data_IF_437481282533
#
_entry.id   IF_437481282533
#
_cell.length_a   1.000
_cell.length_b   1.000
_cell.length_c   1.000
_cell.angle_alpha   90.00
_cell.angle_beta   90.00
_cell.angle_gamma   90.00
#
_symmetry.space_group_name_H-M   'P 1'
#
loop_
_entity.id
_entity.type
_entity.pdbx_description
1 polymer ?
#
# COMPACT_ATOMS: atom_id res chain seq x y z
N UNK A 1 2.92 -18.40 15.75
CA UNK A 1 2.36 -17.46 14.61
C UNK A 1 3.49 -16.79 14.03
N UNK A 2 3.97 -16.90 12.71
CA UNK A 2 5.39 -16.04 12.43
C UNK A 2 4.51 -14.42 12.19
N UNK A 3 5.19 -13.52 13.14
CA UNK A 3 5.10 -12.16 13.04
C UNK A 3 5.62 -11.80 11.95
N UNK A 4 5.42 -10.85 10.85
CA UNK A 4 6.36 -10.48 9.98
C UNK A 4 6.78 -8.85 10.67
N UNK A 5 7.33 -8.26 9.72
CA UNK A 5 8.43 -7.04 9.89
C UNK A 5 7.92 -6.02 9.59
N UNK A 6 6.87 -5.50 9.58
CA UNK A 6 6.60 -4.41 8.55
C UNK A 6 7.22 -3.38 8.15
N UNK A 7 8.40 -2.95 8.80
CA UNK A 7 9.61 -1.72 8.58
C UNK A 7 10.45 -2.44 7.81
N UNK A 8 10.26 -4.06 7.69
CA UNK A 8 10.99 -4.29 6.02
C UNK A 8 10.34 -3.79 4.90
N UNK A 9 8.63 -3.37 4.89
CA UNK A 9 7.80 -2.89 3.67
C UNK A 9 8.65 -1.32 3.76
N UNK A 10 8.78 -0.85 4.36
CA UNK A 10 9.21 0.87 4.30
C UNK A 10 10.45 0.16 3.76
N UNK A 11 11.17 -0.26 5.04
CA UNK A 11 12.85 -0.03 4.05
C UNK A 11 12.61 -0.28 2.50
N UNK A 12 12.33 -1.07 2.50
CA UNK A 12 12.15 -1.38 0.59
C UNK A 12 11.75 -0.26 -0.40
N UNK A 13 10.60 -0.25 0.19
CA UNK A 13 10.15 1.03 -0.58
C UNK A 13 10.99 2.88 -0.42
N UNK A 14 11.64 3.01 0.54
CA UNK A 14 12.44 3.96 1.02
C UNK A 14 13.89 4.37 -0.22
N UNK A 15 14.18 2.47 -0.13
CA UNK A 15 15.28 2.11 -0.81
C UNK A 15 14.85 2.31 -2.21
N UNK A 16 14.15 2.72 -2.84
CA UNK A 16 13.64 3.04 -4.48
C UNK A 16 13.89 4.11 -4.86
N UNK A 17 14.81 3.89 -5.81
CA UNK A 17 14.87 5.83 -6.94
C UNK A 17 14.31 6.39 -7.85
N UNK A 18 13.86 7.57 -7.73
CA UNK A 18 13.14 7.73 -9.07
C UNK A 18 11.98 7.98 -8.58
N UNK A 19 11.18 7.54 -7.25
CA UNK A 19 9.88 7.32 -7.26
C UNK A 19 9.69 8.97 -5.75
N UNK A 20 8.41 9.19 -5.56
CA UNK A 20 7.86 9.98 -4.97
C UNK A 20 7.07 9.06 -3.44
N UNK A 21 7.38 9.21 -2.38
CA UNK A 21 6.91 8.29 -1.21
C UNK A 21 6.13 9.19 -0.49
N UNK A 22 4.87 9.29 -0.32
CA UNK A 22 3.71 9.83 0.66
C UNK A 22 3.31 9.01 1.93
N UNK A 23 2.96 9.48 3.20
CA UNK A 23 2.51 8.73 4.19
C UNK A 23 1.25 8.91 3.79
N UNK A 24 0.47 8.26 3.96
CA UNK A 24 -1.15 8.85 3.61
C UNK A 24 -1.96 8.79 4.87
N UNK A 25 -1.57 7.89 6.11
CA UNK A 25 -1.50 7.94 7.66
C UNK A 25 -1.04 7.02 8.57
N UNK A 26 -1.44 6.77 9.12
CA UNK A 26 -0.90 5.86 10.35
C UNK A 26 -2.23 5.48 10.85
N UNK A 27 -1.79 3.59 11.11
CA UNK A 27 -2.83 2.96 11.87
C UNK A 27 -2.13 1.67 12.71
N UNK A 28 -2.49 1.94 13.95
CA UNK A 28 -1.69 1.02 15.23
C UNK A 28 -0.15 1.01 15.25
N UNK A 29 0.07 2.50 15.07
CA UNK A 29 1.59 3.16 14.82
C UNK A 29 2.81 2.46 13.78
N UNK A 30 1.49 2.47 12.58
CA UNK A 30 2.15 1.63 11.11
C UNK A 30 2.01 2.61 10.39
N UNK A 31 2.96 3.32 9.31
CA UNK A 31 2.74 4.05 8.37
C UNK A 31 1.89 3.47 7.10
N UNK A 32 0.68 3.83 6.59
CA UNK A 32 0.29 3.34 5.36
C UNK A 32 0.96 4.32 4.07
N UNK A 33 2.36 3.94 3.14
CA UNK A 33 2.58 4.54 2.24
C UNK A 33 2.01 4.50 0.90
N UNK A 34 2.04 5.68 0.01
CA UNK A 34 1.83 5.84 -1.22
C UNK A 34 3.53 6.11 -1.86
N UNK A 35 3.15 4.99 -3.22
CA UNK A 35 4.14 5.33 -4.22
C UNK A 35 3.70 6.09 -5.08
N UNK A 36 4.44 7.49 -6.04
CA UNK A 36 3.83 7.36 -7.22
C UNK A 36 5.53 7.87 -7.68
N UNK A 37 5.15 7.21 -8.90
CA UNK A 37 6.11 6.22 -10.08
C UNK A 37 5.49 6.78 -11.31
N UNK A 38 6.62 7.45 -12.15
CA UNK A 38 6.24 8.05 -13.78
C UNK A 38 6.62 9.37 -14.06
N UNK A 39 6.12 10.21 -15.25
CA UNK A 39 6.55 11.57 -15.90
C UNK A 39 5.23 12.05 -16.50
N UNK A 40 5.16 13.24 -16.10
CA UNK A 40 4.30 14.12 -16.89
C UNK A 40 2.91 13.58 -16.44
N UNK A 41 2.09 14.16 -17.50
CA UNK A 41 0.06 13.97 -17.27
C UNK A 41 0.01 12.39 -17.57
N UNK A 42 0.86 11.23 -17.69
CA UNK A 42 0.65 10.18 -18.32
C UNK A 42 -0.89 9.47 -17.84
N UNK A 43 -1.59 8.57 -18.24
CA UNK A 43 -2.60 8.48 -17.13
C UNK A 43 -2.14 7.41 -16.27
N UNK A 44 -3.12 7.61 -15.14
CA UNK A 44 -2.82 6.66 -13.84
C UNK A 44 -3.00 5.56 -12.97
N UNK A 45 -2.72 4.59 -13.13
CA UNK A 45 -2.99 3.28 -12.63
C UNK A 45 -2.29 2.97 -11.11
N UNK A 46 -3.38 2.64 -10.59
CA UNK A 46 -3.63 2.16 -9.38
C UNK A 46 -3.26 1.00 -9.01
N UNK A 47 -2.24 0.64 -7.78
CA UNK A 47 -1.99 -1.01 -7.76
C UNK A 47 -2.31 -0.95 -6.16
N UNK A 48 -2.85 -1.62 -5.77
CA UNK A 48 -3.22 -1.54 -4.39
C UNK A 48 -2.85 -3.03 -3.66
N UNK A 49 -1.90 -3.18 -2.94
CA UNK A 49 -1.23 -4.42 -1.90
C UNK A 49 -1.79 -4.54 -0.93
N UNK A 50 -2.04 -5.67 0.21
CA UNK A 50 -2.05 -5.81 1.86
C UNK A 50 -3.57 -5.40 1.96
N UNK A 51 -4.37 -5.62 1.27
CA UNK A 51 -6.03 -5.11 2.08
C UNK A 51 -6.28 -6.38 3.06
N UNK A 52 -5.64 -7.88 2.56
CA UNK A 52 -5.98 -8.86 3.79
C UNK A 52 -4.33 -9.04 4.42
N UNK A 53 -3.62 -9.24 5.56
CA UNK A 53 -2.12 -9.35 6.12
C UNK A 53 -1.87 -10.79 5.81
N UNK A 54 -2.65 -11.63 5.92
CA UNK A 54 -2.54 -13.19 5.61
C UNK A 54 -2.48 -13.68 4.12
N UNK A 55 -2.47 -13.14 3.34
CA UNK A 55 -1.97 -12.55 1.51
C UNK A 55 -1.10 -11.53 1.38
N UNK A 56 0.61 -12.02 2.10
CA UNK A 56 1.73 -11.46 1.86
C UNK A 56 2.50 -10.86 0.31
N UNK A 57 1.63 -12.46 -0.56
CA UNK A 57 2.13 -11.84 -2.49
C UNK A 57 2.04 -11.03 -2.84
N UNK A 58 0.33 -10.17 -2.38
CA UNK A 58 0.71 -9.05 -3.20
C UNK A 58 1.48 -7.97 -2.41
N UNK A 59 1.47 -7.77 -1.62
CA UNK A 59 2.80 -6.56 -1.01
C UNK A 59 3.96 -7.27 -1.76
N UNK A 60 4.51 -8.43 -1.61
CA UNK A 60 5.92 -8.52 -2.21
C UNK A 60 5.79 -8.00 -4.07
N UNK A 61 4.71 -8.51 -4.46
CA UNK A 61 4.61 -8.24 -6.03
C UNK A 61 4.49 -6.53 -6.10
N UNK A 62 3.90 -5.92 -5.10
CA UNK A 62 4.21 -4.48 -5.53
C UNK A 62 5.17 -4.33 -5.29
N UNK A 63 6.23 -4.22 -4.33
CA UNK A 63 7.25 -4.02 -4.03
C UNK A 63 8.51 -4.78 -5.27
N UNK A 64 8.37 -5.57 -5.65
CA UNK A 64 8.85 -6.04 -6.77
C UNK A 64 8.62 -5.38 -7.94
N UNK A 65 7.50 -4.65 -8.43
CA UNK A 65 7.49 -3.88 -9.19
C UNK A 65 7.85 -2.48 -9.20
N UNK A 66 7.71 -1.79 -8.05
CA UNK A 66 8.57 -0.75 -7.48
C UNK A 66 10.11 -1.03 -7.47
N UNK A 67 10.42 -1.83 -7.21
CA UNK A 67 12.11 -2.38 -7.38
C UNK A 67 12.83 -2.57 -8.66
N UNK A 68 12.01 -2.60 -9.88
CA UNK A 68 12.45 -2.69 -11.07
C UNK A 68 11.54 -2.88 -12.48
N UNK A 69 10.55 -2.63 -12.17
CA UNK A 69 9.81 -3.18 -13.00
C UNK A 69 8.59 -1.71 -14.25
N UNK A 70 8.79 -0.36 -13.15
CA UNK A 70 7.64 0.33 -13.21
C UNK A 70 8.51 1.46 -14.62
N UNK A 71 9.50 1.31 -14.40
CA UNK A 71 10.58 2.64 -15.37
C UNK A 71 10.43 2.40 -16.70
N UNK A 72 10.31 1.06 -17.05
CA UNK A 72 10.05 1.11 -18.28
C UNK A 72 8.39 1.43 -19.40
N UNK A 73 7.63 1.69 -18.47
CA UNK A 73 6.14 2.35 -18.55
C UNK A 73 6.69 3.75 -17.88
N UNK A 74 7.57 4.35 -17.73
CA UNK A 74 7.41 5.73 -16.45
C UNK A 74 6.96 7.10 -17.44
N UNK A 75 7.22 6.59 -18.85
CA UNK A 75 6.70 8.00 -20.22
C UNK A 75 5.31 7.40 -20.62
N UNK A 76 4.51 6.43 -20.18
CA UNK A 76 3.50 5.81 -20.95
C UNK A 76 2.37 5.94 -19.75
N UNK A 77 2.81 5.45 -18.42
CA UNK A 77 2.13 5.57 -17.43
C UNK A 77 2.42 6.15 -15.78
N UNK A 78 2.04 6.81 -15.34
CA UNK A 78 2.16 7.08 -13.88
C UNK A 78 1.58 6.00 -13.09
N UNK A 79 2.02 5.17 -12.19
CA UNK A 79 1.63 4.29 -11.02
C UNK A 79 1.40 5.29 -9.73
N UNK A 80 0.46 4.88 -9.14
CA UNK A 80 0.08 5.27 -7.31
C UNK A 80 0.22 3.83 -6.61
N UNK A 81 1.09 3.50 -5.98
CA UNK A 81 1.09 2.16 -5.52
C UNK A 81 1.19 2.28 -4.00
N UNK A 82 0.08 1.40 -3.22
CA UNK A 82 0.19 1.60 -1.63
C UNK A 82 0.47 -0.23 -1.49
N UNK A 83 1.68 -0.21 -1.34
CA UNK A 83 2.13 -1.79 -0.81
C UNK A 83 1.72 -2.83 -0.21
N UNK A 84 1.23 -2.10 1.09
CA UNK A 84 -0.08 -2.29 1.63
C UNK A 84 -0.66 -1.73 2.63
N UNK A 85 -1.89 -1.82 2.62
CA UNK A 85 -3.29 -1.24 2.98
C UNK A 85 -3.30 -1.59 4.38
N UNK A 86 -3.51 -2.59 4.99
CA UNK A 86 -3.47 -3.32 6.23
C UNK A 86 -2.02 -3.65 6.85
N UNK A 87 -1.01 -2.67 7.46
CA UNK A 87 0.00 -2.64 7.88
C UNK A 87 0.09 -3.76 8.97
N UNK A 88 -1.07 -3.33 9.96
CA UNK A 88 -1.41 -4.45 11.29
C UNK A 88 -1.55 -5.74 11.29
N UNK A 89 -2.64 -5.68 9.76
CA UNK A 89 -2.78 -7.00 9.44
C UNK A 89 -1.73 -7.86 8.81
N UNK A 90 -0.77 -7.32 8.14
CA UNK A 90 0.21 -8.07 7.25
C UNK A 90 1.44 -8.32 8.90
N UNK A 91 1.62 -7.43 9.60
CA UNK A 91 2.08 -8.14 11.01
C UNK A 91 2.01 -8.89 11.19
N UNK A 92 0.76 -9.21 11.85
CA UNK A 92 -0.24 -10.03 12.18
C UNK A 92 -0.59 -11.60 11.79
N UNK A 93 -0.40 -11.92 10.57
CA UNK A 93 -0.36 -12.56 9.40
C UNK A 93 -2.32 -12.85 9.56
N UNK A 94 -2.94 -11.69 9.51
CA UNK A 94 -4.65 -11.81 9.84
C UNK A 94 -5.54 -11.12 8.95
N UNK A 95 -6.20 -11.98 8.53
CA UNK A 95 -7.57 -11.57 7.20
C UNK A 95 -7.75 -10.27 7.98
N UNK A 96 -8.68 -9.80 8.96
CA UNK A 96 -9.22 -8.73 9.62
C UNK A 96 -8.04 -7.64 10.39
N UNK A 97 -8.80 -6.39 9.98
CA UNK A 97 -7.98 -5.26 11.30
C UNK A 97 -7.53 -5.61 11.87
N UNK A 98 -7.44 -4.65 12.91
CA UNK A 98 -7.18 -4.66 14.58
C UNK A 98 -8.74 -4.25 15.19
N UNK A 99 -9.36 -4.09 14.45
CA UNK A 99 -11.13 -3.58 14.57
C UNK A 99 -11.90 -5.16 14.74
N UNK A 100 -10.96 -6.33 13.86
CA UNK A 100 -11.70 -7.33 13.44
C UNK A 100 -12.71 -6.77 12.35
N UNK A 101 -12.32 -5.85 11.62
CA UNK A 101 -13.26 -5.66 10.21
C UNK A 101 -12.41 -6.45 8.63
N UNK A 102 -13.46 -6.62 7.38
CA UNK A 102 -13.19 -7.29 6.82
C UNK A 102 -12.84 -6.40 5.98
N UNK A 103 -12.07 -5.50 5.45
CA UNK A 103 -11.17 -4.34 5.09
C UNK A 103 -11.88 -4.36 3.58
N UNK A 104 -11.33 -5.33 2.85
CA UNK A 104 -12.28 -5.83 1.47
C UNK A 104 -13.66 -5.72 1.34
N UNK A 105 -14.38 -6.08 2.19
CA UNK A 105 -15.83 -6.26 2.39
C UNK A 105 -16.53 -4.82 2.39
N UNK A 106 -15.66 -4.00 3.21
CA UNK A 106 -16.35 -3.09 4.29
C UNK A 106 -15.95 -1.24 3.69
N UNK A 107 -16.19 -1.15 2.66
CA UNK A 107 -15.63 0.17 1.94
C UNK A 107 -16.02 1.32 2.25
N UNK A 108 -17.62 1.05 2.84
CA UNK A 108 -18.46 2.04 2.93
C UNK A 108 -18.12 2.42 4.22
N UNK A 109 -17.42 1.96 5.10
CA UNK A 109 -17.46 2.45 6.29
C UNK A 109 -16.65 3.61 6.47
N UNK A 110 -16.99 4.72 7.26
CA UNK A 110 -16.23 6.08 7.69
C UNK A 110 -16.07 5.82 9.41
N UNK A 111 -15.23 4.55 9.86
CA UNK A 111 -15.62 4.35 11.09
C UNK A 111 -13.66 3.36 11.16
N UNK A 112 -13.63 3.33 10.11
CA UNK A 112 -12.04 2.20 9.95
C UNK A 112 -11.38 2.93 9.22
N UNK A 113 -10.12 2.87 9.70
CA UNK A 113 -9.31 4.07 9.44
C UNK A 113 -8.88 3.57 8.21
N UNK A 114 -7.73 2.43 8.10
CA UNK A 114 -7.39 1.77 6.48
C UNK A 114 -8.43 2.18 5.96
N UNK A 115 -9.82 1.99 5.50
CA UNK A 115 -10.28 2.79 4.76
C UNK A 115 -10.88 4.49 4.37
N UNK A 116 -10.92 5.19 5.36
CA UNK A 116 -11.11 6.07 5.57
C UNK A 116 -9.20 6.81 4.73
N UNK A 117 -8.29 6.24 4.96
CA UNK A 117 -7.50 6.93 4.36
C UNK A 117 -7.27 6.15 3.40
N UNK A 118 -8.09 5.11 2.10
CA UNK A 118 -8.07 4.65 1.14
C UNK A 118 -8.72 6.17 0.51
N UNK A 119 -10.28 6.00 0.90
CA UNK A 119 -11.04 7.01 0.64
C UNK A 119 -11.01 8.68 0.38
N UNK A 120 -10.33 9.04 1.02
CA UNK A 120 -9.92 10.39 1.15
C UNK A 120 -8.53 10.60 -0.06
N UNK A 121 -7.44 9.52 0.25
CA UNK A 121 -6.34 9.14 -1.03
C UNK A 121 -7.16 9.25 -2.57
N UNK A 122 -8.54 8.60 -2.66
CA UNK A 122 -8.63 8.23 -3.99
C UNK A 122 -10.08 9.45 -4.26
N UNK A 123 -10.19 10.51 -3.43
CA UNK A 123 -11.08 11.84 -3.49
C UNK A 123 -9.80 12.61 -4.45
N UNK A 124 -8.53 12.55 -4.23
CA UNK A 124 -8.12 13.47 -4.62
C UNK A 124 -8.17 15.18 -4.16
#
# INVERSE_FOLDING_TARGET
MVQRDYNAVVRRVEAVSGIDVQILGEVEGLPILCVSAGRGDAPVVYINGGTHGDEPAGVEAALAFLQGEWERWADRVRFEVIPCLCPWSYAHNARFNAQDVDVNWEFLRDDVPEIEILQDFLAG
#
